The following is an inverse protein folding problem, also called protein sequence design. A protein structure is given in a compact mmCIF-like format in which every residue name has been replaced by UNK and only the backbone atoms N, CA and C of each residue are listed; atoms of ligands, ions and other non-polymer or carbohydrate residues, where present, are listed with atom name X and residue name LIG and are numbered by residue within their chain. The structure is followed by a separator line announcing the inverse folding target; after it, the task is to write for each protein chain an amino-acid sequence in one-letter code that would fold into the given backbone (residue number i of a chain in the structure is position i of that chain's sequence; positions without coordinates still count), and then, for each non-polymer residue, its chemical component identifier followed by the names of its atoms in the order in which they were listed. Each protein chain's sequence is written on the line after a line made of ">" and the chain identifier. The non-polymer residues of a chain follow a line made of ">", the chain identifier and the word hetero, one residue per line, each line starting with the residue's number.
data_IF_731721800011
#
_entry.id   IF_731721800011
#
_cell.length_a   1.000
_cell.length_b   1.000
_cell.length_c   1.000
_cell.angle_alpha   90.00
_cell.angle_beta   90.00
_cell.angle_gamma   90.00
#
_symmetry.space_group_name_H-M   'P 1'
#
loop_
_entity.id
_entity.type
_entity.pdbx_description
1 polymer ?
#
# COMPACT_ATOMS: atom_id res chain seq x y z
N UNK A 1 -26.25 0.67 43.80
CA UNK A 1 -26.16 0.91 42.56
C UNK A 1 -26.53 -0.11 41.71
N UNK A 2 -28.13 -0.17 40.98
CA UNK A 2 -28.68 -0.87 40.17
C UNK A 2 -27.66 -1.62 39.09
N UNK A 3 -27.83 -2.86 39.04
CA UNK A 3 -26.94 -3.44 37.60
C UNK A 3 -27.58 -2.97 36.10
N UNK A 4 -28.19 -2.31 36.33
CA UNK A 4 -29.21 -1.54 35.01
C UNK A 4 -28.20 -0.30 35.09
N UNK A 5 -28.02 0.27 35.94
CA UNK A 5 -27.36 1.90 36.20
C UNK A 5 -25.79 1.67 35.41
N UNK A 6 -25.30 0.78 35.92
CA UNK A 6 -23.40 0.39 35.46
C UNK A 6 -23.68 -0.12 33.90
N UNK A 7 -25.01 -1.02 33.30
CA UNK A 7 -24.76 -1.15 32.19
C UNK A 7 -25.06 0.18 31.55
N UNK A 8 -25.85 0.95 31.30
CA UNK A 8 -26.33 2.42 30.39
C UNK A 8 -24.89 2.92 30.98
N UNK A 9 -24.21 3.44 32.26
CA UNK A 9 -23.05 4.14 32.16
C UNK A 9 -21.97 3.78 31.08
N UNK A 10 -21.68 2.19 31.44
CA UNK A 10 -21.36 1.39 30.50
C UNK A 10 -21.54 1.70 28.97
N UNK A 11 -22.97 1.91 28.56
CA UNK A 11 -23.22 1.57 27.09
C UNK A 11 -23.11 3.29 26.56
N UNK A 12 -23.01 4.31 27.63
CA UNK A 12 -22.91 5.29 27.24
C UNK A 12 -21.68 6.07 27.07
N UNK A 13 -20.57 5.63 27.86
CA UNK A 13 -18.81 5.21 27.90
C UNK A 13 -18.59 4.96 26.65
N UNK A 14 -18.98 4.28 26.44
CA UNK A 14 -18.60 3.01 24.51
C UNK A 14 -19.09 3.92 23.75
N UNK A 15 -20.57 4.34 23.57
CA UNK A 15 -21.23 5.21 22.62
C UNK A 15 -20.41 6.86 22.32
N UNK A 16 -19.93 7.30 23.41
CA UNK A 16 -18.90 8.18 23.40
C UNK A 16 -17.54 7.85 23.06
N UNK A 17 -16.84 6.78 23.27
CA UNK A 17 -15.56 6.36 22.26
C UNK A 17 -15.64 6.03 21.20
N UNK A 18 -16.81 5.40 21.10
CA UNK A 18 -17.18 4.98 19.42
C UNK A 18 -17.05 6.22 18.71
N UNK A 19 -17.94 7.42 19.30
CA UNK A 19 -18.16 8.44 18.52
C UNK A 19 -16.89 9.52 18.09
N UNK A 20 -15.92 9.55 19.34
CA UNK A 20 -14.56 9.87 19.06
C UNK A 20 -14.07 9.08 18.20
N UNK A 21 -13.44 8.30 18.36
CA UNK A 21 -12.65 7.26 17.31
C UNK A 21 -13.44 7.91 16.19
N UNK A 22 -14.77 7.46 15.62
CA UNK A 22 -15.10 7.96 14.74
C UNK A 22 -15.16 9.33 13.87
N UNK A 23 -15.14 10.31 14.66
CA UNK A 23 -14.86 11.83 14.17
C UNK A 23 -13.29 11.95 13.98
N UNK A 24 -12.28 11.54 15.39
CA UNK A 24 -11.02 11.42 14.89
C UNK A 24 -10.76 9.97 13.84
N UNK A 25 -11.49 9.97 13.42
CA UNK A 25 -10.70 8.33 12.37
C UNK A 25 -9.44 8.80 11.43
N UNK A 26 -8.98 10.18 11.06
CA UNK A 26 -7.91 10.38 10.45
C UNK A 26 -7.05 10.13 11.72
N UNK A 27 -6.61 10.34 12.49
CA UNK A 27 -6.13 11.08 13.57
C UNK A 27 -5.36 9.55 13.91
N UNK A 28 -6.52 8.70 14.37
CA UNK A 28 -6.80 6.84 14.61
C UNK A 28 -5.67 6.11 13.70
N UNK A 29 -6.19 6.70 12.28
CA UNK A 29 -5.25 6.09 10.97
C UNK A 29 -4.33 6.51 10.83
N UNK A 30 -3.50 7.68 11.50
CA UNK A 30 -2.17 8.49 11.61
C UNK A 30 -1.53 7.49 12.48
N UNK A 31 -2.12 7.22 13.47
CA UNK A 31 -1.39 6.70 14.49
C UNK A 31 -1.55 5.39 14.48
N UNK A 32 -2.18 4.71 14.04
CA UNK A 32 -1.72 3.11 13.38
C UNK A 32 -1.01 2.95 12.02
N UNK A 33 -1.05 3.60 11.17
CA UNK A 33 0.05 3.85 10.06
C UNK A 33 1.55 4.27 10.96
N UNK A 34 1.58 4.94 11.62
CA UNK A 34 3.05 5.44 12.19
C UNK A 34 3.10 4.19 13.45
N UNK A 35 2.42 3.50 13.84
CA UNK A 35 2.89 2.16 14.85
C UNK A 35 3.60 1.31 13.85
N UNK A 36 2.65 0.97 12.88
CA UNK A 36 2.91 0.00 11.45
C UNK A 36 4.38 0.30 10.86
N UNK A 37 4.76 1.77 10.16
CA UNK A 37 6.04 2.18 10.23
C UNK A 37 6.81 2.28 11.04
N UNK A 38 6.72 2.38 12.43
CA UNK A 38 7.72 2.43 13.82
C UNK A 38 8.26 0.80 13.67
N UNK A 39 7.19 -0.19 13.90
CA UNK A 39 7.62 -1.21 13.60
C UNK A 39 8.34 -1.59 12.33
N UNK A 40 7.68 -1.64 11.50
CA UNK A 40 9.26 -1.49 10.29
C UNK A 40 10.09 -1.12 10.37
N UNK A 41 10.47 -0.18 11.10
CA UNK A 41 11.83 0.39 11.18
C UNK A 41 12.18 0.51 12.65
N UNK A 42 12.02 -0.26 13.39
CA UNK A 42 12.87 -0.89 14.87
C UNK A 42 13.49 -1.31 14.68
N UNK A 43 13.62 -2.37 13.85
CA UNK A 43 15.17 -3.59 13.13
C UNK A 43 16.09 -2.24 12.82
N UNK A 44 16.07 -1.09 12.09
CA UNK A 44 17.21 -0.54 11.77
C UNK A 44 17.35 0.79 12.77
N UNK A 45 16.67 1.31 13.47
CA UNK A 45 17.21 2.05 14.60
C UNK A 45 17.57 1.21 15.68
N UNK A 46 17.42 0.30 15.79
CA UNK A 46 17.93 -0.50 16.35
C UNK A 46 19.27 -1.08 16.34
N UNK A 47 19.66 -1.21 15.14
CA UNK A 47 20.64 -1.72 14.63
C UNK A 47 21.71 -0.50 14.84
N UNK A 48 21.36 0.59 14.33
CA UNK A 48 21.77 1.76 14.38
C UNK A 48 21.91 2.59 15.36
N UNK A 49 21.59 2.40 16.32
CA UNK A 49 21.46 2.82 17.86
C UNK A 49 22.62 2.07 18.70
N UNK A 50 22.77 0.52 17.82
CA UNK A 50 24.05 -0.37 18.81
C UNK A 50 25.27 0.13 18.24
N UNK A 51 25.59 1.17 17.27
CA UNK A 51 26.74 1.32 16.10
C UNK A 51 27.35 2.14 17.66
N UNK A 52 28.77 2.38 17.89
CA UNK A 52 29.68 2.65 18.17
C UNK A 52 30.05 3.92 17.57
N UNK A 53 29.92 4.98 17.87
CA UNK A 53 30.53 5.79 16.80
C UNK A 53 31.58 6.81 18.05
N UNK A 54 32.88 6.47 17.66
CA UNK A 54 34.33 7.30 18.29
C UNK A 54 34.24 7.17 20.22
N UNK A 55 33.49 5.75 20.64
CA UNK A 55 33.47 6.22 22.23
C UNK A 55 32.10 6.36 22.35
N UNK A 56 31.29 6.72 21.90
CA UNK A 56 29.75 7.13 22.45
C UNK A 56 28.91 6.59 21.83
N UNK A 57 27.77 5.91 22.44
CA UNK A 57 26.46 4.78 21.91
C UNK A 57 25.84 6.24 21.17
N UNK A 58 25.75 6.08 19.68
CA UNK A 58 24.35 6.73 18.75
C UNK A 58 23.33 7.27 19.58
N UNK A 59 23.07 8.40 19.25
CA UNK A 59 21.74 8.55 20.41
C UNK A 59 20.76 7.76 19.32
N UNK A 60 19.72 7.45 20.59
CA UNK A 60 18.56 6.72 19.59
C UNK A 60 17.52 8.09 18.76
N UNK A 61 17.38 9.06 19.21
CA UNK A 61 16.90 9.88 18.66
C UNK A 61 17.67 10.65 17.09
N UNK A 62 19.06 10.21 16.87
CA UNK A 62 19.29 10.69 15.52
C UNK A 62 19.55 9.41 15.11
N UNK A 63 19.30 7.87 15.70
CA UNK A 63 18.62 6.46 14.93
C UNK A 63 17.46 6.68 14.45
N UNK A 64 16.61 7.27 15.38
CA UNK A 64 15.14 7.10 14.59
C UNK A 64 14.83 8.15 13.72
N UNK A 65 15.77 9.40 13.71
CA UNK A 65 15.63 10.27 12.71
C UNK A 65 16.28 9.35 11.38
N UNK A 66 17.25 9.27 11.65
CA UNK A 66 17.85 8.15 10.22
C UNK A 66 17.21 7.63 9.77
N UNK A 67 16.23 6.47 10.38
CA UNK A 67 15.69 5.45 10.26
C UNK A 67 14.34 5.95 9.47
N UNK A 68 13.32 7.12 9.87
CA UNK A 68 12.33 7.96 8.95
C UNK A 68 13.24 8.39 8.22
N UNK A 69 13.77 8.81 8.21
CA UNK A 69 14.83 9.21 6.78
C UNK A 69 14.82 8.47 5.63
N UNK A 70 15.15 6.79 6.34
CA UNK A 70 15.59 6.36 4.86
C UNK A 70 13.86 5.80 4.31
N UNK A 71 12.80 5.55 5.51
CA UNK A 71 11.53 5.10 5.46
C UNK A 71 10.97 6.20 4.20
N UNK A 72 11.65 7.85 4.34
CA UNK A 72 11.14 8.60 3.35
C UNK A 72 11.54 8.08 1.92
N UNK A 73 12.82 8.21 1.65
CA UNK A 73 13.64 7.88 1.04
C UNK A 73 13.21 6.69 -0.07
N UNK A 74 12.78 5.51 0.79
CA UNK A 74 12.19 4.19 0.01
C UNK A 74 10.99 4.32 -0.48
N UNK A 75 10.37 5.23 0.55
CA UNK A 75 8.70 6.05 -0.51
C UNK A 75 8.85 6.87 -1.26
N UNK A 76 9.46 7.71 -1.32
CA UNK A 76 9.81 8.90 -2.35
C UNK A 76 10.82 7.76 -3.54
N UNK A 77 11.51 7.00 -3.29
CA UNK A 77 11.77 6.52 -4.71
C UNK A 77 11.47 5.39 -5.46
N UNK A 78 10.41 4.64 -5.06
CA UNK A 78 9.37 4.15 -4.86
C UNK A 78 8.30 4.79 -5.94
N UNK A 79 7.87 5.85 -5.56
CA UNK A 79 7.29 6.84 -6.26
C UNK A 79 7.91 6.94 -7.16
N UNK A 80 8.85 7.32 -7.70
CA UNK A 80 9.72 8.63 -8.50
C UNK A 80 10.41 7.23 -9.37
N UNK A 81 10.50 6.02 -9.35
CA UNK A 81 10.57 4.99 -9.68
C UNK A 81 9.20 4.36 -10.81
N UNK A 82 8.58 4.25 -10.01
CA UNK A 82 6.65 3.59 -10.51
C UNK A 82 6.11 4.73 -11.35
N UNK A 83 5.99 6.05 -11.31
CA UNK A 83 5.22 7.21 -11.36
C UNK A 83 5.52 7.25 -13.25
N UNK A 84 6.89 7.30 -13.71
CA UNK A 84 6.75 7.69 -15.09
C UNK A 84 6.85 6.24 -15.59
N UNK A 85 6.63 5.17 -15.07
CA UNK A 85 6.62 3.74 -15.97
C UNK A 85 5.03 3.81 -16.42
N UNK A 86 4.22 4.22 -15.23
CA UNK A 86 2.83 4.20 -14.98
C UNK A 86 2.50 5.30 -16.18
N UNK A 87 2.79 6.55 -16.23
CA UNK A 87 2.37 7.30 -17.26
C UNK A 87 2.82 7.11 -18.39
N UNK A 88 4.18 6.15 -18.91
CA UNK A 88 4.43 5.97 -20.18
C UNK A 88 3.70 4.74 -20.57
N UNK A 89 3.15 3.98 -19.84
CA UNK A 89 2.44 2.80 -20.09
C UNK A 89 1.07 2.91 -20.81
N UNK A 90 0.59 4.49 -19.76
CA UNK A 90 -0.91 4.83 -19.99
C UNK A 90 -0.99 5.59 -21.06
N UNK A 91 0.27 6.44 -21.64
CA UNK A 91 0.43 7.26 -22.96
C UNK A 91 0.41 6.14 -24.08
N UNK A 92 1.03 4.72 -23.74
CA UNK A 92 1.33 3.87 -24.67
C UNK A 92 -0.14 3.13 -25.05
N UNK A 93 -0.72 2.76 -24.16
CA UNK A 93 -2.22 2.75 -24.27
C UNK A 93 -3.13 3.51 -25.09
N UNK A 94 -3.03 5.08 -24.96
CA UNK A 94 -3.76 6.20 -25.09
C UNK A 94 -3.56 6.41 -26.56
N UNK A 95 -2.12 6.02 -26.96
CA UNK A 95 -1.85 5.86 -28.63
C UNK A 95 -2.27 5.11 -29.24
N UNK A 96 -2.96 3.83 -28.06
CA UNK A 96 -3.43 3.07 -29.26
C UNK A 96 -5.02 3.48 -29.98
N UNK A 97 -5.02 2.90 -31.26
CA UNK A 97 -6.02 3.58 -32.01
C UNK A 97 -7.02 2.86 -30.95
N UNK A 98 -7.66 2.54 -30.40
CA UNK A 98 -8.85 2.02 -29.57
C UNK A 98 -10.08 1.44 -31.00
N UNK A 99 -10.22 2.39 -31.94
CA UNK A 99 -11.39 2.15 -32.85
C UNK A 99 -10.31 1.23 -33.98
N UNK A 100 -9.58 1.14 -34.34
CA UNK A 100 -8.54 0.30 -35.21
C UNK A 100 -8.38 -1.04 -34.63
N UNK A 101 -8.96 -1.21 -32.61
CA UNK A 101 -8.27 -2.28 -32.29
C UNK A 101 -9.85 -3.12 -32.60
N UNK A 102 -10.63 -2.58 -32.40
CA UNK A 102 -12.08 -2.73 -31.96
C UNK A 102 -12.06 -3.25 -33.65
N UNK A 103 -11.88 -2.55 -34.44
CA UNK A 103 -11.65 -2.94 -36.24
C UNK A 103 -11.30 -4.15 -36.23
N UNK A 104 -10.10 -4.24 -35.67
CA UNK A 104 -9.37 -5.73 -35.94
C UNK A 104 -10.20 -6.96 -34.96
N UNK A 105 -11.08 -7.30 -34.29
CA UNK A 105 -11.76 -7.81 -34.09
C UNK A 105 -12.66 -7.73 -34.34
N UNK A 106 -13.29 -6.90 -35.06
CA UNK A 106 -14.60 -7.11 -35.64
C UNK A 106 -15.28 -8.37 -36.39
N UNK A 107 -14.50 -8.51 -37.80
CA UNK A 107 -14.26 -9.55 -38.25
C UNK A 107 -14.30 -10.92 -37.68
N UNK A 108 -13.00 -11.41 -36.37
CA UNK A 108 -13.51 -12.36 -35.79
C UNK A 108 -14.98 -12.34 -34.80
N UNK A 109 -15.20 -11.27 -34.45
CA UNK A 109 -16.37 -11.18 -33.49
C UNK A 109 -17.27 -11.33 -34.47
N UNK A 110 -17.86 -10.86 -35.66
CA UNK A 110 -19.00 -11.15 -36.65
C UNK A 110 -18.80 -12.53 -37.38
N UNK A 111 -18.09 -12.93 -37.64
CA UNK A 111 -17.98 -14.55 -38.13
C UNK A 111 -18.25 -15.65 -36.45
N UNK A 112 -18.35 -15.52 -35.13
CA UNK A 112 -18.68 -15.69 -33.87
C UNK A 112 -19.99 -15.42 -33.90
N UNK A 113 -20.60 -14.48 -33.99
CA UNK A 113 -21.69 -13.71 -33.69
C UNK A 113 -22.91 -14.58 -34.57
N UNK A 114 -21.86 -14.57 -36.28
CA UNK A 114 -22.93 -15.10 -37.08
C UNK A 114 -22.60 -16.90 -36.86
N UNK A 115 -21.89 -17.46 -35.97
CA UNK A 115 -22.52 -18.99 -35.92
C UNK A 115 -23.18 -18.79 -34.73
N UNK A 116 -22.81 -18.29 -33.75
CA UNK A 116 -23.89 -18.45 -32.04
C UNK A 116 -25.44 -18.14 -32.71
N UNK A 117 -25.84 -17.08 -33.83
CA UNK A 117 -26.66 -16.72 -34.17
C UNK A 117 -27.46 -18.17 -34.72
N UNK A 118 -26.89 -18.56 -35.97
CA UNK A 118 -27.16 -19.65 -36.81
C UNK A 118 -27.25 -21.13 -36.04
N UNK A 119 -26.55 -21.17 -34.54
CA UNK A 119 -26.72 -22.44 -33.80
C UNK A 119 -28.05 -21.91 -32.60
N UNK A 120 -28.39 -21.02 -32.83
CA UNK A 120 -29.19 -20.60 -31.48
C UNK A 120 -30.74 -19.70 -32.06
N UNK A 121 -30.72 -19.75 -33.32
CA UNK A 121 -31.89 -19.00 -34.25
C UNK A 121 -32.13 -17.77 -33.55
N UNK A 122 -30.70 -16.88 -33.24
CA UNK A 122 -31.42 -15.40 -31.96
C UNK A 122 -31.89 -14.60 -33.51
N UNK A 123 -32.98 -13.91 -33.33
CA UNK A 123 -33.10 -11.98 -33.91
C UNK A 123 -32.53 -11.21 -34.17
N UNK A 124 -31.83 -10.65 -35.00
CA UNK A 124 -31.06 -9.59 -35.27
C UNK A 124 -31.32 -8.51 -34.46
N UNK A 125 -32.12 -8.15 -34.00
CA UNK A 125 -32.78 -6.90 -33.09
C UNK A 125 -31.82 -7.07 -31.57
N UNK A 126 -31.61 -8.33 -31.03
CA UNK A 126 -31.72 -8.47 -29.60
C UNK A 126 -30.11 -8.69 -29.07
N UNK A 127 -29.50 -8.55 -29.77
CA UNK A 127 -27.68 -8.96 -29.81
C UNK A 127 -26.75 -8.78 -30.67
N UNK A 128 -26.38 -7.99 -30.11
CA UNK A 128 -24.52 -7.14 -30.76
C UNK A 128 -23.66 -7.90 -29.43
N UNK A 129 -22.49 -8.32 -29.79
CA UNK A 129 -21.41 -8.83 -29.14
C UNK A 129 -20.33 -7.69 -29.15
N UNK A 130 -20.77 -6.94 -30.39
CA UNK A 130 -19.65 -5.85 -30.47
C UNK A 130 -20.15 -4.50 -29.63
N UNK A 131 -21.02 -4.44 -29.51
CA UNK A 131 -21.80 -3.31 -28.92
C UNK A 131 -21.91 -3.76 -27.28
N UNK A 132 -21.79 -4.82 -26.72
CA UNK A 132 -22.15 -5.32 -25.63
C UNK A 132 -19.91 -5.21 -24.68
N UNK A 133 -19.43 -5.43 -25.84
CA UNK A 133 -17.59 -5.29 -25.83
C UNK A 133 -17.50 -4.18 -25.77
N UNK A 134 -17.74 -3.55 -26.48
CA UNK A 134 -17.41 -2.02 -26.81
C UNK A 134 -17.88 -0.72 -25.27
N UNK A 135 -19.16 -1.20 -25.02
CA UNK A 135 -19.82 -0.61 -23.80
C UNK A 135 -18.79 -0.82 -22.63
N UNK A 136 -18.42 -1.80 -22.34
CA UNK A 136 -17.74 -2.63 -21.54
C UNK A 136 -16.32 -2.12 -21.13
N UNK A 137 -15.70 -2.17 -22.53
CA UNK A 137 -14.37 -1.55 -22.74
C UNK A 137 -14.05 0.47 -22.55
N UNK A 138 -15.34 0.91 -23.03
CA UNK A 138 -15.37 2.43 -23.42
C UNK A 138 -14.77 2.96 -21.77
N UNK A 139 -15.30 2.88 -20.59
CA UNK A 139 -15.02 3.36 -19.48
C UNK A 139 -14.06 2.86 -18.58
N UNK A 140 -13.01 2.09 -19.61
CA UNK A 140 -12.02 1.49 -19.21
C UNK A 140 -11.11 1.94 -19.60
N UNK A 141 -11.34 2.75 -21.11
CA UNK A 141 -10.41 4.04 -21.98
C UNK A 141 -11.11 5.23 -22.08
N UNK A 142 -11.63 5.43 -20.68
CA UNK A 142 -12.19 6.64 -20.45
C UNK A 142 -10.70 7.79 -19.94
N UNK A 143 -10.09 8.37 -21.11
CA UNK A 143 -8.49 9.22 -20.26
C UNK A 143 -9.24 10.27 -19.51
N UNK A 144 -10.79 10.74 -19.33
CA UNK A 144 -11.36 11.48 -18.27
C UNK A 144 -11.01 10.94 -16.87
N UNK A 145 -11.25 9.33 -16.34
CA UNK A 145 -10.98 8.82 -15.13
C UNK A 145 -9.33 9.02 -14.83
N UNK A 146 -8.35 9.12 -15.96
CA UNK A 146 -6.59 9.23 -15.78
C UNK A 146 -6.70 10.75 -15.05
N UNK A 147 -7.29 11.87 -15.75
CA UNK A 147 -7.15 12.88 -15.86
C UNK A 147 -8.04 12.95 -14.29
N UNK A 148 -9.11 12.62 -13.90
CA UNK A 148 -9.88 12.72 -12.76
C UNK A 148 -9.06 12.21 -11.08
N UNK A 149 -7.71 11.50 -11.80
CA UNK A 149 -7.21 10.91 -10.93
C UNK A 149 -5.98 11.80 -10.75
N UNK A 150 -5.47 12.04 -11.73
CA UNK A 150 -4.29 13.58 -11.60
C UNK A 150 -4.70 14.91 -11.26
N UNK A 151 -5.82 15.27 -10.89
CA UNK A 151 -6.60 16.66 -10.58
C UNK A 151 -6.92 16.11 -9.10
N UNK A 152 -7.53 15.07 -8.55
CA UNK A 152 -8.13 14.47 -6.95
C UNK A 152 -6.55 14.31 -6.33
N UNK A 153 -5.33 13.83 -7.57
CA UNK A 153 -3.86 13.71 -6.80
C UNK A 153 -3.65 15.55 -6.33
N UNK A 154 -3.25 16.45 -7.15
CA UNK A 154 -2.88 17.85 -7.32
C UNK A 154 -3.70 18.48 -6.15
N UNK A 155 -5.19 18.07 -5.63
CA UNK A 155 -6.10 19.06 -5.10
C UNK A 155 -6.35 18.18 -3.60
N UNK A 156 -5.81 17.27 -3.44
CA UNK A 156 -5.61 16.25 -2.74
C UNK A 156 -3.98 16.57 -1.80
N UNK A 157 -3.19 17.44 -2.14
CA UNK A 157 -2.03 17.62 -1.81
C UNK A 157 -1.84 18.49 -0.43
N UNK A 158 -2.68 19.13 0.04
CA UNK A 158 -2.83 20.14 1.67
C UNK A 158 -3.01 19.04 2.64
N UNK A 159 -3.94 17.85 2.43
CA UNK A 159 -4.05 16.65 3.32
C UNK A 159 -3.44 15.89 3.43
N UNK A 160 -2.95 15.52 2.58
CA UNK A 160 -1.69 14.46 2.12
C UNK A 160 -0.26 15.25 2.66
N UNK A 161 -0.11 16.58 2.52
CA UNK A 161 1.05 17.26 3.25
C UNK A 161 0.98 16.75 4.86
N UNK A 162 -0.21 17.53 5.08
CA UNK A 162 -0.35 17.38 6.94
C UNK A 162 -0.43 15.97 7.16
N UNK A 163 -0.77 14.99 6.48
CA UNK A 163 -1.29 13.49 6.78
C UNK A 163 0.41 13.13 7.04
N UNK A 164 1.16 13.71 6.26
CA UNK A 164 2.74 13.14 5.94
C UNK A 164 3.15 13.50 7.21
N UNK A 165 3.47 14.87 7.17
CA UNK A 165 3.41 15.20 8.44
C UNK A 165 3.61 14.73 9.96
N UNK A 166 2.45 14.62 9.99
CA UNK A 166 1.88 14.04 11.20
C UNK A 166 2.04 12.25 11.42
N UNK A 167 2.08 11.72 10.18
CA UNK A 167 2.50 10.31 10.71
C UNK A 167 3.76 10.30 10.66
N UNK A 168 4.61 10.78 9.83
CA UNK A 168 5.88 11.18 10.19
C UNK A 168 6.71 11.67 11.99
N UNK A 169 5.74 12.31 12.54
CA UNK A 169 6.16 13.13 13.53
C UNK A 169 5.57 11.89 14.74
N UNK A 170 4.53 11.23 14.45
CA UNK A 170 4.09 10.08 15.12
C UNK A 170 5.50 9.12 15.17
N UNK A 171 5.73 9.00 13.76
CA UNK A 171 6.51 7.42 14.02
C UNK A 171 7.68 7.41 14.26
N UNK A 172 8.71 9.24 14.39
CA UNK A 172 9.85 9.43 15.02
C UNK A 172 9.76 9.11 16.58
N UNK A 173 8.61 9.36 17.20
CA UNK A 173 8.23 9.14 18.62
C UNK A 173 8.19 8.23 19.28
N UNK A 174 7.49 6.89 17.89
CA UNK A 174 7.62 5.67 17.89
C UNK A 174 8.76 4.99 18.49
N UNK A 175 9.62 5.53 17.10
CA UNK A 175 10.94 4.72 17.05
C UNK A 175 11.99 5.23 18.36
N UNK A 176 12.01 6.55 18.57
CA UNK A 176 12.64 6.57 19.68
C UNK A 176 12.45 6.42 20.55
N UNK A 177 11.39 6.09 21.14
CA UNK A 177 10.40 5.61 22.57
C UNK A 177 9.80 4.04 22.00
N UNK A 178 10.47 3.18 22.11
CA UNK A 178 9.94 1.62 21.49
C UNK A 178 8.69 1.35 22.81
N UNK A 179 8.91 1.92 23.53
CA UNK A 179 7.35 1.36 24.24
C UNK A 179 6.22 2.46 24.63
N UNK A 180 6.35 3.17 23.69
CA UNK A 180 5.09 4.87 23.80
C UNK A 180 3.73 4.02 23.12
N UNK A 181 4.12 3.18 22.16
CA UNK A 181 2.79 2.61 21.63
C UNK A 181 2.27 1.94 22.38
N UNK A 182 3.09 0.82 22.95
CA UNK A 182 2.49 -0.10 24.27
C UNK A 182 1.92 0.55 25.41
N UNK A 183 2.86 1.43 25.89
CA UNK A 183 2.38 2.19 26.84
C UNK A 183 0.69 3.27 26.66
N UNK A 184 0.93 3.70 25.37
CA UNK A 184 -0.62 4.13 24.87
C UNK A 184 -1.61 3.38 25.03
N UNK A 185 -1.82 2.29 24.48
CA UNK A 185 -2.27 1.10 24.45
C UNK A 185 -2.77 0.69 26.24
N UNK A 186 -2.05 0.15 26.57
CA UNK A 186 -1.73 -0.02 28.00
C UNK A 186 -3.12 0.80 28.96
N UNK A 187 -2.74 2.21 28.80
CA UNK A 187 -3.41 3.44 29.60
C UNK A 187 -4.60 3.30 29.38
N UNK A 188 -5.31 2.52 28.35
CA UNK A 188 -6.42 2.39 28.04
C UNK A 188 -7.62 1.46 28.88
N UNK A 189 -6.77 0.38 29.32
CA UNK A 189 -7.24 -0.56 29.96
C UNK A 189 -7.32 -0.60 31.85
N UNK A 190 -7.78 -1.13 32.26
CA UNK A 190 -7.72 -1.55 33.69
C UNK A 190 -6.53 -2.25 34.11
N UNK A 191 -6.01 -1.52 35.13
CA UNK A 191 -4.58 -2.59 35.25
C UNK A 191 -4.30 -4.02 35.47
N UNK A 192 -6.04 -4.34 35.66
CA UNK A 192 -5.95 -6.31 36.07
C UNK A 192 -5.38 -6.76 34.91
N UNK A 193 -6.00 -6.35 33.30
CA UNK A 193 -5.45 -6.71 31.77
C UNK A 193 -4.06 -5.93 31.10
N UNK A 194 -3.72 -5.54 31.99
CA UNK A 194 -2.10 -4.87 31.56
C UNK A 194 -0.99 -6.11 31.54
N UNK A 195 -0.82 -6.99 32.19
CA UNK A 195 0.39 -8.08 31.58
C UNK A 195 -0.35 -8.68 30.53
N UNK A 196 -1.34 -9.21 29.93
CA UNK A 196 -1.90 -9.77 29.09
C UNK A 196 -2.01 -9.30 27.48
N UNK A 197 -2.42 -7.41 27.36
CA UNK A 197 -1.91 -7.04 26.67
C UNK A 197 -0.64 -6.39 26.00
N UNK A 198 0.49 -6.19 26.96
CA UNK A 198 1.42 -5.90 27.11
C UNK A 198 2.45 -7.27 26.25
N UNK A 199 1.49 -8.61 26.64
CA UNK A 199 1.57 -9.97 25.99
C UNK A 199 1.56 -10.11 24.40
N UNK A 200 0.23 -9.74 24.54
CA UNK A 200 -0.40 -10.05 23.24
C UNK A 200 -0.03 -9.03 22.02
N UNK A 201 0.05 -7.31 22.89
CA UNK A 201 1.16 -6.18 21.85
C UNK A 201 2.50 -6.72 21.72
N UNK A 202 3.15 -7.35 22.45
CA UNK A 202 4.73 -8.29 22.08
C UNK A 202 4.61 -8.66 20.92
N UNK A 203 3.92 -9.91 20.82
CA UNK A 203 3.73 -11.08 20.36
C UNK A 203 3.06 -10.43 18.99
N UNK A 204 2.25 -9.71 18.57
CA UNK A 204 1.94 -8.79 17.35
C UNK A 204 2.63 -8.10 16.60
N UNK A 205 3.73 -7.02 17.59
CA UNK A 205 4.80 -6.76 17.26
C UNK A 205 6.22 -7.78 16.75
N UNK A 206 6.38 -8.59 17.74
CA UNK A 206 7.33 -9.91 16.76
C UNK A 206 6.73 -10.94 15.47
N UNK A 207 5.54 -10.84 15.15
CA UNK A 207 4.95 -11.50 13.97
C UNK A 207 5.45 -10.32 12.91
N UNK A 208 5.07 -8.45 13.69
CA UNK A 208 5.07 -8.17 12.22
C UNK A 208 6.73 -7.95 11.47
N UNK A 209 7.62 -7.56 12.56
CA UNK A 209 8.88 -7.26 12.51
C UNK A 209 9.48 -8.88 11.34
N UNK A 210 8.83 -9.97 11.75
CA UNK A 210 9.03 -11.36 11.32
C UNK A 210 8.35 -11.03 10.17
N UNK A 211 7.51 -10.74 9.75
CA UNK A 211 6.90 -10.58 8.22
C UNK A 211 7.37 -9.62 7.53
N UNK A 212 7.43 -8.29 7.73
CA UNK A 212 7.70 -7.39 6.90
C UNK A 212 9.30 -7.57 6.68
N UNK A 213 10.59 -8.50 7.73
CA UNK A 213 11.71 -8.72 7.65
C UNK A 213 11.66 -10.24 6.44
N UNK A 214 10.50 -10.65 6.52
CA UNK A 214 10.91 -11.76 5.44
C UNK A 214 10.04 -11.20 4.06
N UNK A 215 9.21 -10.60 4.21
CA UNK A 215 8.87 -9.86 2.50
C UNK A 215 10.23 -9.02 2.14
N UNK A 216 11.22 -8.36 2.76
CA UNK A 216 11.79 -7.51 2.08
C UNK A 216 12.93 -8.47 1.94
N UNK A 217 13.39 -9.62 2.74
CA UNK A 217 13.78 -10.29 1.60
C UNK A 217 14.05 -11.18 0.61
N UNK A 218 12.73 -11.40 0.30
CA UNK A 218 11.76 -12.00 -0.25
C UNK A 218 11.92 -11.04 -1.41
N UNK A 219 11.54 -10.09 -1.34
CA UNK A 219 11.27 -8.79 -2.64
C UNK A 219 12.90 -8.82 -3.07
N UNK A 220 13.61 -8.69 -2.28
CA UNK A 220 15.37 -8.66 -2.44
C UNK A 220 15.68 -9.94 -2.78
N UNK A 221 15.65 -11.00 -3.11
CA UNK A 221 15.80 -11.92 -3.54
C UNK A 221 15.56 -11.88 -5.17
N UNK A 222 13.93 -11.85 -5.32
CA UNK A 222 13.34 -11.85 -6.63
C UNK A 222 13.88 -10.83 -7.47
N UNK A 223 14.41 -9.32 -6.46
CA UNK A 223 15.33 -8.37 -7.54
C UNK A 223 16.13 -9.19 -7.71
N UNK A 224 16.85 -10.04 -7.81
CA UNK A 224 18.10 -10.24 -8.08
C UNK A 224 17.44 -11.44 -8.65
N UNK A 225 17.05 -11.94 -8.50
CA UNK A 225 16.74 -13.77 -9.88
C UNK A 225 16.59 -12.98 -11.12
N UNK A 226 15.29 -12.23 -10.91
CA UNK A 226 14.69 -11.55 -12.13
C UNK A 226 15.97 -10.70 -13.09
N UNK A 227 16.67 -9.56 -12.25
CA UNK A 227 17.34 -9.35 -12.56
C UNK A 227 18.51 -9.88 -13.79
N UNK A 228 18.99 -11.12 -12.89
CA UNK A 228 20.08 -12.12 -13.51
C UNK A 228 19.69 -12.46 -14.66
N UNK A 229 18.25 -13.38 -14.60
CA UNK A 229 18.01 -13.98 -15.52
C UNK A 229 17.68 -12.90 -16.82
N UNK A 230 17.38 -11.98 -16.43
CA UNK A 230 17.27 -11.20 -17.58
C UNK A 230 18.29 -10.67 -18.56
N UNK A 231 19.73 -10.26 -17.22
CA UNK A 231 20.83 -10.28 -17.77
C UNK A 231 21.82 -11.69 -18.51
N UNK A 232 21.15 -12.64 -18.70
CA UNK A 232 21.53 -14.01 -19.39
C UNK A 232 20.74 -13.80 -20.40
N UNK A 233 19.47 -13.50 -20.28
CA UNK A 233 18.40 -13.51 -21.82
C UNK A 233 19.64 -12.15 -22.68
N UNK A 234 20.40 -11.34 -22.34
CA UNK A 234 21.10 -10.62 -22.89
C UNK A 234 20.18 -9.33 -23.19
N UNK A 235 19.50 -9.15 -21.82
CA UNK A 235 18.82 -7.78 -22.16
C UNK A 235 20.05 -6.84 -21.14
N UNK A 236 20.36 -5.07 -21.40
CA UNK A 236 20.96 -4.49 -20.98
C UNK A 236 20.79 -3.73 -19.41
N UNK A 237 22.25 -3.78 -18.35
CA UNK A 237 22.22 -4.07 -17.40
C UNK A 237 20.96 -3.05 -16.59
N UNK A 238 20.92 -1.89 -17.66
CA UNK A 238 20.12 -0.81 -17.39
C UNK A 238 18.43 -1.08 -16.75
N UNK A 239 17.86 -2.34 -17.94
CA UNK A 239 16.70 -2.72 -18.00
C UNK A 239 16.34 -3.99 -17.29
N UNK A 240 17.34 -4.47 -17.04
CA UNK A 240 17.37 -5.29 -16.01
C UNK A 240 17.02 -5.19 -14.45
N UNK A 241 18.25 -4.14 -14.06
CA UNK A 241 17.90 -4.12 -13.00
C UNK A 241 16.48 -3.53 -12.66
N UNK A 242 16.44 -2.11 -13.53
CA UNK A 242 14.80 -1.65 -13.62
C UNK A 242 13.33 -2.30 -13.20
N UNK A 243 13.63 -3.85 -14.19
CA UNK A 243 12.61 -4.36 -14.03
C UNK A 243 12.51 -5.39 -13.14
N UNK A 244 13.72 -5.80 -12.81
CA UNK A 244 14.28 -6.72 -10.99
C UNK A 244 13.24 -6.29 -10.67
N UNK A 245 13.71 -4.54 -10.19
CA UNK A 245 13.36 -4.07 -9.00
C UNK A 245 11.40 -3.47 -9.16
N UNK A 246 11.08 -3.24 -10.22
CA UNK A 246 9.81 -3.40 -10.28
C UNK A 246 9.06 -4.42 -9.84
N UNK A 247 9.63 -5.73 -10.44
CA UNK A 247 9.22 -6.73 -9.76
C UNK A 247 9.08 -7.36 -8.34
N UNK A 248 10.85 -6.59 -7.64
CA UNK A 248 10.63 -7.03 -6.35
C UNK A 248 9.70 -6.36 -5.65
N UNK A 249 9.38 -5.27 -5.70
CA UNK A 249 8.37 -4.02 -5.13
C UNK A 249 7.14 -4.74 -4.96
N UNK A 250 6.76 -4.69 -6.31
CA UNK A 250 5.47 -5.35 -6.84
C UNK A 250 4.70 -6.50 -5.85
N UNK A 251 5.99 -7.22 -5.36
CA UNK A 251 6.25 -8.44 -4.62
C UNK A 251 5.34 -8.16 -3.19
N UNK A 252 5.87 -6.99 -2.57
CA UNK A 252 5.33 -6.11 -1.48
C UNK A 252 4.40 -6.20 -1.12
N UNK A 253 3.63 -6.13 -2.65
CA UNK A 253 1.84 -6.37 -2.49
C UNK A 253 1.41 -7.54 -2.62
N UNK A 254 0.58 -8.32 -1.00
CA UNK A 254 0.16 -9.43 -1.40
C UNK A 254 -0.76 -9.41 -2.67
N UNK A 255 -0.72 -10.81 -3.41
CA UNK A 255 -1.60 -10.94 -4.47
C UNK A 255 -1.05 -10.39 -6.10
N UNK A 256 -0.49 -9.11 -6.15
CA UNK A 256 0.40 -8.82 -7.50
C UNK A 256 1.38 -9.34 -7.65
N UNK A 257 2.30 -9.99 -6.52
CA UNK A 257 3.53 -10.67 -7.25
C UNK A 257 3.35 -12.02 -8.04
N UNK A 258 2.68 -13.03 -7.77
CA UNK A 258 2.44 -14.14 -8.35
C UNK A 258 2.31 -14.14 -9.52
N UNK A 259 1.28 -13.17 -9.74
CA UNK A 259 0.51 -13.22 -11.38
C UNK A 259 1.72 -12.75 -12.44
#
# INVERSE_FOLDING_TARGET
>A
MSKLYRYLVAGAITAVVLFLVWYFSNVVAYILVSAVLAIIGKPLTDLLSGLHVRRTRFPRSLAALCTLLAIWVVVVGVFWLFVPIVFQKIREFSSLDVPQIIRSFQEPLMSLESFIRRVFSISESEFSLVDAISEQIKPLLDIGVINNLLSSIVTTVGDTVIAAFSISFITFFFLKESHLFTDMVVIMFPKKYEPNITRALDSVTHLLIRYFTGIVAESSIMTLIVSLGLLMLGFSVHNALVIGLIVGVLNVIPYLGPW
#
